data_IF_473156503009
#
_entry.id   IF_473156503009
#
_cell.length_a   1.000
_cell.length_b   1.000
_cell.length_c   1.000
_cell.angle_alpha   90.00
_cell.angle_beta   90.00
_cell.angle_gamma   90.00
#
_symmetry.space_group_name_H-M   'P 1'
#
loop_
_entity.id
_entity.type
_entity.pdbx_description
1 polymer ?
#
# COMPACT_ATOMS: atom_id res chain seq x y z
N UNK A 1 4.18 -25.32 7.98
CA UNK A 1 4.43 -24.39 8.07
C UNK A 1 2.65 -23.53 7.91
N UNK A 2 1.74 -23.81 8.84
CA UNK A 2 0.59 -23.20 9.36
C UNK A 2 0.41 -21.61 9.31
N UNK A 3 0.54 -20.55 8.06
CA UNK A 3 -0.04 -19.76 8.21
C UNK A 3 -1.26 -19.63 8.08
N UNK A 4 -2.15 -18.47 8.35
CA UNK A 4 -3.48 -18.32 7.60
C UNK A 4 -3.34 -16.96 6.45
N UNK A 5 -4.11 -17.55 5.42
CA UNK A 5 -4.22 -16.68 3.74
C UNK A 5 -5.20 -15.47 3.89
N UNK A 6 -5.48 -15.32 2.58
CA UNK A 6 -6.41 -14.36 2.49
C UNK A 6 -7.34 -15.01 2.46
N UNK A 7 -7.40 -16.22 2.01
CA UNK A 7 -8.87 -16.99 2.06
C UNK A 7 -9.28 -17.39 3.54
N UNK A 8 -8.50 -17.22 4.45
CA UNK A 8 -8.94 -17.80 5.84
C UNK A 8 -9.51 -16.67 6.49
N UNK A 9 -9.56 -15.90 6.03
CA UNK A 9 -10.02 -14.54 6.93
C UNK A 9 -11.23 -13.90 6.07
N UNK A 10 -12.46 -12.93 6.57
CA UNK A 10 -13.07 -12.27 6.14
C UNK A 10 -12.86 -10.52 5.56
N UNK A 11 -12.78 -10.61 4.36
CA UNK A 11 -12.49 -9.02 3.42
C UNK A 11 -13.31 -8.50 3.28
N UNK A 12 -14.80 -8.76 2.98
CA UNK A 12 -15.69 -7.98 2.13
C UNK A 12 -16.15 -6.63 3.61
N UNK A 13 -15.83 -5.33 2.70
CA UNK A 13 -15.99 -4.25 2.80
C UNK A 13 -14.64 -3.69 3.65
N UNK A 14 -13.79 -4.69 4.26
CA UNK A 14 -12.89 -4.36 5.13
C UNK A 14 -12.25 -3.88 4.03
N UNK A 15 -10.98 -2.55 4.69
CA UNK A 15 -9.55 -2.24 4.73
C UNK A 15 -8.30 -3.09 4.69
N UNK A 16 -7.60 -3.66 3.37
CA UNK A 16 -6.60 -4.33 3.49
C UNK A 16 -5.52 -3.38 3.27
N UNK A 17 -4.20 -3.88 4.11
CA UNK A 17 -2.67 -3.23 3.73
C UNK A 17 -2.05 -4.51 3.17
N UNK A 18 -2.06 -3.87 2.04
CA UNK A 18 -1.37 -5.19 1.54
C UNK A 18 0.06 -4.61 1.25
N UNK A 19 1.12 -5.02 1.59
CA UNK A 19 2.80 -5.11 1.52
C UNK A 19 3.21 -5.73 -0.04
N UNK A 20 3.20 -4.88 -1.07
CA UNK A 20 3.75 -5.78 -2.12
C UNK A 20 5.25 -5.14 -2.80
N UNK A 21 6.03 -5.79 -3.51
CA UNK A 21 7.49 -5.24 -3.95
C UNK A 21 7.16 -5.01 -5.43
N UNK A 22 7.25 -3.86 -5.45
CA UNK A 22 7.17 -2.82 -6.52
C UNK A 22 8.36 -2.39 -6.85
N UNK A 23 9.87 -3.35 -6.05
CA UNK A 23 11.06 -2.81 -6.95
C UNK A 23 11.45 -3.00 -8.24
N UNK A 24 10.82 -2.65 -9.15
CA UNK A 24 11.05 -2.73 -10.55
C UNK A 24 12.15 -1.81 -11.08
N UNK A 25 13.11 -2.66 -12.14
CA UNK A 25 13.76 -1.64 -12.95
C UNK A 25 12.94 -0.27 -13.72
N UNK A 26 13.85 1.08 -13.83
CA UNK A 26 12.94 1.99 -14.50
C UNK A 26 14.29 2.16 -15.39
N UNK A 27 13.88 2.84 -16.70
CA UNK A 27 14.58 3.71 -17.66
C UNK A 27 14.88 5.40 -17.19
N UNK A 28 15.69 5.84 -18.00
CA UNK A 28 15.92 7.09 -17.76
C UNK A 28 15.13 8.00 -18.09
N UNK A 29 13.73 7.62 -19.01
CA UNK A 29 12.50 8.61 -18.77
C UNK A 29 11.57 8.21 -17.44
N UNK A 30 12.30 7.27 -16.14
CA UNK A 30 11.49 6.76 -15.21
C UNK A 30 10.02 6.03 -15.42
N UNK A 31 9.86 5.05 -16.83
CA UNK A 31 9.46 4.58 -17.11
C UNK A 31 9.50 3.09 -16.37
N UNK A 32 8.58 2.03 -16.21
CA UNK A 32 8.74 0.63 -15.77
C UNK A 32 8.92 -0.27 -17.34
N UNK A 33 10.50 -0.90 -17.04
CA UNK A 33 10.86 -1.82 -18.36
C UNK A 33 10.79 -3.15 -17.90
N UNK A 34 10.28 -3.23 -17.04
CA UNK A 34 10.14 -4.76 -16.46
C UNK A 34 8.64 -4.89 -15.47
N UNK A 35 7.82 -5.50 -15.77
CA UNK A 35 6.43 -5.65 -15.31
C UNK A 35 6.22 -6.58 -14.60
N UNK A 36 7.20 -7.55 -14.44
CA UNK A 36 7.14 -8.92 -13.59
C UNK A 36 6.65 -8.75 -12.32
N UNK A 37 7.20 -8.18 -12.01
CA UNK A 37 6.64 -7.83 -10.43
C UNK A 37 5.76 -7.62 -9.93
N UNK A 38 5.01 -6.63 -10.81
CA UNK A 38 3.85 -5.83 -10.67
C UNK A 38 2.67 -7.20 -11.06
N UNK A 39 3.05 -7.98 -12.19
CA UNK A 39 2.13 -8.81 -12.79
C UNK A 39 2.05 -9.80 -11.67
N UNK A 40 3.11 -9.98 -10.83
CA UNK A 40 2.50 -11.00 -9.42
C UNK A 40 1.57 -10.58 -8.49
N UNK A 41 1.37 -9.57 -8.56
CA UNK A 41 0.57 -8.95 -7.29
C UNK A 41 -0.74 -9.11 -8.03
N UNK A 42 -0.83 -9.06 -8.88
CA UNK A 42 -2.22 -9.12 -9.62
C UNK A 42 -3.41 -10.30 -9.16
N UNK A 43 -2.97 -11.23 -9.05
CA UNK A 43 -4.02 -12.18 -8.47
C UNK A 43 -4.06 -11.72 -6.73
N UNK A 44 -3.93 -11.36 -6.48
CA UNK A 44 -4.33 -10.93 -5.25
C UNK A 44 -4.77 -9.83 -4.90
N UNK A 45 -4.84 -9.07 -5.82
CA UNK A 45 -5.25 -7.60 -5.64
C UNK A 45 -6.61 -8.16 -6.33
N UNK A 46 -6.78 -8.89 -7.56
CA UNK A 46 -7.92 -8.72 -8.03
C UNK A 46 -9.14 -10.15 -7.12
N UNK A 47 -8.47 -10.62 -6.40
CA UNK A 47 -9.05 -11.40 -5.59
C UNK A 47 -9.69 -10.56 -4.47
N UNK A 48 -8.89 -9.31 -3.75
CA UNK A 48 -9.82 -8.69 -2.71
C UNK A 48 -10.70 -7.78 -3.23
N UNK A 49 -10.22 -7.46 -4.57
CA UNK A 49 -11.72 -6.52 -5.26
C UNK A 49 -13.08 -7.24 -5.93
N UNK A 50 -12.44 -8.34 -5.67
CA UNK A 50 -13.91 -9.73 -6.30
C UNK A 50 -14.12 -9.68 -4.57
N UNK A 51 -14.35 -9.90 -3.54
CA UNK A 51 -14.68 -9.40 -2.35
C UNK A 51 -14.78 -8.31 -1.60
N UNK A 52 -15.21 -6.81 -2.49
CA UNK A 52 -15.21 -5.47 -2.72
C UNK A 52 -14.43 -5.03 -1.35
N UNK A 53 -13.32 -5.29 -0.66
CA UNK A 53 -12.25 -4.84 -0.49
C UNK A 53 -11.50 -3.26 -0.74
N UNK A 54 -11.51 -2.95 0.39
CA UNK A 54 -10.30 -1.97 0.00
C UNK A 54 -9.03 -1.72 0.48
N UNK A 55 -8.60 -1.58 -0.59
CA UNK A 55 -6.71 -2.32 -0.65
C UNK A 55 -6.24 -0.92 -1.03
N UNK A 56 -5.07 -0.79 0.18
CA UNK A 56 -4.23 0.05 0.79
C UNK A 56 -2.93 -0.42 0.22
N UNK A 57 -2.08 -0.63 -0.74
CA UNK A 57 -0.79 -0.82 -1.18
C UNK A 57 0.16 -0.30 -0.17
N UNK A 58 1.48 -0.61 0.01
CA UNK A 58 2.38 -0.36 0.40
C UNK A 58 3.65 -1.02 -0.28
N UNK A 59 4.83 -0.36 -0.68
CA UNK A 59 5.96 -0.96 -1.66
C UNK A 59 7.84 0.04 -1.07
N UNK A 60 8.53 -0.72 -1.77
CA UNK A 60 8.99 0.31 -1.87
C UNK A 60 10.06 0.07 -3.22
N UNK A 61 10.79 1.41 -3.52
CA UNK A 61 11.07 1.39 -4.88
C UNK A 61 12.73 1.67 -5.08
N UNK A 62 13.93 0.64 -5.28
CA UNK A 62 15.18 1.48 -5.31
C UNK A 62 15.73 2.00 -3.99
N UNK A 63 17.16 2.45 -3.37
CA UNK A 63 17.72 2.80 -2.59
C UNK A 63 17.52 4.27 -2.17
N UNK A 64 16.72 5.07 -1.51
CA UNK A 64 16.83 6.22 -1.61
C UNK A 64 17.31 6.61 -0.39
N UNK A 65 18.05 5.86 0.46
CA UNK A 65 18.47 6.16 1.97
C UNK A 65 17.58 7.12 2.60
N UNK A 66 16.37 6.95 2.87
CA UNK A 66 16.05 7.78 3.52
C UNK A 66 15.60 9.44 3.26
N UNK A 67 15.79 9.61 2.13
CA UNK A 67 15.78 11.09 1.24
C UNK A 67 14.73 10.99 -0.03
N UNK A 68 13.67 11.85 -0.60
CA UNK A 68 12.85 12.25 -1.41
C UNK A 68 13.54 12.12 -2.54
N UNK A 69 13.40 11.08 -3.54
CA UNK A 69 14.22 11.33 -4.48
C UNK A 69 12.77 11.03 -5.96
N UNK A 70 12.97 11.84 -7.07
CA UNK A 70 11.66 11.86 -7.30
C UNK A 70 12.08 10.66 -8.47
N UNK A 71 12.98 9.89 -9.09
CA UNK A 71 13.64 8.93 -10.35
C UNK A 71 12.59 7.80 -8.87
N UNK A 72 12.70 7.91 -7.89
CA UNK A 72 12.58 6.69 -6.49
C UNK A 72 10.46 6.89 -5.87
N UNK A 73 10.17 7.61 -7.17
CA UNK A 73 8.89 7.51 -7.01
C UNK A 73 7.49 6.53 -7.19
N UNK A 74 7.02 5.93 -6.77
CA UNK A 74 6.29 5.09 -7.31
C UNK A 74 5.34 5.34 -8.35
N UNK A 75 4.69 6.48 -8.78
CA UNK A 75 4.22 7.32 -9.78
C UNK A 75 4.06 6.30 -11.34
N UNK A 76 5.25 5.94 -11.97
CA UNK A 76 4.85 5.49 -13.29
C UNK A 76 4.74 3.53 -12.00
N UNK A 77 4.37 3.30 -11.42
CA UNK A 77 4.34 2.05 -10.98
C UNK A 77 2.85 1.65 -11.16
N UNK A 78 1.89 3.42 -10.60
CA UNK A 78 1.07 3.59 -10.32
C UNK A 78 0.09 3.35 -11.62
N UNK A 79 0.90 4.13 -12.59
CA UNK A 79 0.10 4.25 -14.28
C UNK A 79 0.23 2.37 -14.86
N UNK A 80 1.14 2.10 -14.32
CA UNK A 80 1.27 0.91 -15.20
C UNK A 80 0.17 -0.17 -14.19
N UNK A 81 0.15 -0.12 -13.03
CA UNK A 81 -0.99 -0.99 -12.47
C UNK A 81 -2.05 -0.76 -12.81
N UNK A 82 -2.25 0.49 -13.16
CA UNK A 82 -3.93 0.90 -13.25
C UNK A 82 -4.28 0.35 -14.56
N UNK A 83 -2.90 0.44 -15.71
CA UNK A 83 -3.72 0.09 -17.27
C UNK A 83 -3.41 -1.87 -16.76
N UNK A 84 -2.81 -2.54 -16.24
CA UNK A 84 -2.95 -4.07 -15.87
C UNK A 84 -3.85 -4.18 -15.37
N UNK A 85 -4.75 -3.40 -14.00
CA UNK A 85 -6.28 -3.87 -13.31
C UNK A 85 -7.46 -3.23 -14.18
N UNK A 86 -6.99 -2.67 -15.16
CA UNK A 86 -8.53 -1.49 -15.54
C UNK A 86 -9.13 -1.14 -14.40
N UNK A 87 -8.47 -0.78 -13.32
CA UNK A 87 -8.63 -0.02 -11.83
C UNK A 87 -8.07 1.35 -11.73
N UNK A 88 -9.23 2.46 -11.22
CA UNK A 88 -8.20 3.07 -10.67
C UNK A 88 -6.97 3.32 -9.68
N UNK A 89 -6.44 3.47 -9.27
CA UNK A 89 -5.00 3.72 -8.33
C UNK A 89 -4.61 5.25 -8.04
N UNK A 90 -5.21 5.27 -7.00
CA UNK A 90 -5.18 6.79 -6.53
C UNK A 90 -4.12 6.21 -5.11
N UNK A 91 -2.91 7.27 -5.83
CA UNK A 91 -1.43 6.86 -5.71
C UNK A 91 -1.02 8.41 -4.93
N UNK A 92 -0.44 8.16 -3.17
CA UNK A 92 0.07 9.13 -2.37
C UNK A 92 1.20 10.04 -2.49
N UNK A 93 1.29 11.15 -2.72
CA UNK A 93 2.70 11.53 -2.06
C UNK A 93 3.93 11.66 -0.88
N UNK A 94 2.94 10.82 -0.15
CA UNK A 94 3.40 10.73 1.37
C UNK A 94 3.09 9.20 1.72
N UNK A 95 3.74 8.55 2.81
CA UNK A 95 3.81 7.42 3.76
C UNK A 95 2.78 7.46 4.24
N UNK A 96 2.47 8.46 5.08
CA UNK A 96 1.64 9.01 6.31
C UNK A 96 1.56 10.47 6.39
N UNK A 97 0.20 10.85 6.53
CA UNK A 97 -0.22 11.77 6.49
C UNK A 97 -1.62 12.29 6.91
N UNK A 98 -2.16 13.40 7.15
CA UNK A 98 -3.67 13.81 7.59
C UNK A 98 -4.41 13.18 6.16
N UNK A 99 -3.79 13.67 5.20
CA UNK A 99 -3.87 13.95 3.91
C UNK A 99 -4.50 12.53 3.45
N UNK A 100 -3.63 11.41 3.85
CA UNK A 100 -3.34 9.67 3.85
C UNK A 100 -4.76 9.38 4.37
N UNK A 101 -4.85 9.78 5.66
CA UNK A 101 -5.66 9.35 6.75
C UNK A 101 -7.15 9.74 6.01
N UNK A 102 -7.08 10.86 5.82
CA UNK A 102 -8.72 11.43 4.92
C UNK A 102 -8.73 10.18 3.93
N UNK A 103 -8.26 10.31 2.92
CA UNK A 103 -8.36 9.60 1.97
C UNK A 103 -8.33 7.85 1.96
N UNK A 104 -7.80 7.56 3.27
CA UNK A 104 -8.37 5.88 3.80
C UNK A 104 -9.74 5.65 4.29
N UNK A 105 -10.24 6.84 4.99
CA UNK A 105 -11.45 6.73 5.75
C UNK A 105 -12.30 6.97 4.38
N UNK A 106 -11.85 7.42 3.30
CA UNK A 106 -13.15 7.93 2.51
C UNK A 106 -13.20 6.99 1.22
N UNK A 107 -12.31 5.84 1.19
CA UNK A 107 -12.16 4.57 0.47
C UNK A 107 -13.44 4.21 0.66
N UNK A 108 -14.28 3.75 -0.95
CA UNK A 108 -15.31 3.33 -1.20
C UNK A 108 -14.81 1.74 -1.58
N UNK A 109 -15.71 0.55 -1.57
CA UNK A 109 -15.37 -0.48 -1.61
C UNK A 109 -14.57 -0.71 -3.34
N UNK A 110 -13.65 -1.71 -3.14
CA UNK A 110 -13.02 -2.09 -4.55
C UNK A 110 -12.42 -0.68 -4.88
N UNK A 111 -12.09 0.24 -4.19
CA UNK A 111 -11.15 1.14 -4.68
C UNK A 111 -9.60 0.80 -3.90
N UNK A 112 -8.67 1.34 -4.57
CA UNK A 112 -6.87 0.58 -4.65
C UNK A 112 -6.61 2.17 -4.23
N UNK A 113 -5.59 2.45 -3.03
CA UNK A 113 -4.49 3.70 -2.65
C UNK A 113 -3.18 2.85 -2.81
N UNK A 114 -2.34 3.52 -3.28
CA UNK A 114 -1.24 3.47 -3.54
C UNK A 114 -0.36 4.39 -2.65
N UNK A 115 0.68 3.66 -1.24
CA UNK A 115 1.27 5.28 -0.78
C UNK A 115 2.61 4.76 -1.36
N UNK A 116 2.95 5.88 -0.74
CA UNK A 116 4.37 6.55 -1.64
C UNK A 116 5.46 5.88 -1.34
N UNK A 117 6.75 6.02 -1.89
CA UNK A 117 8.00 4.61 -1.48
C UNK A 117 8.08 4.81 -0.02
N UNK A 118 7.94 3.47 0.69
CA UNK A 118 8.57 3.58 2.04
C UNK A 118 9.90 3.81 2.54
N UNK A 119 10.97 3.36 1.81
CA UNK A 119 11.91 4.24 1.90
C UNK A 119 12.74 5.66 1.80
N UNK A 120 11.69 6.49 1.59
CA UNK A 120 11.65 8.00 1.61
C UNK A 120 11.45 8.33 3.19
N UNK A 121 11.17 7.22 3.96
CA UNK A 121 11.33 7.66 5.37
C UNK A 121 12.75 6.73 6.23
N UNK A 122 13.36 7.15 6.65
CA UNK A 122 14.53 6.46 7.41
C UNK A 122 14.37 5.26 8.29
N UNK A 123 13.24 5.52 8.61
CA UNK A 123 12.83 4.32 9.70
C UNK A 123 12.47 2.82 9.27
N UNK A 124 12.01 3.02 7.93
CA UNK A 124 11.71 1.49 7.25
C UNK A 124 13.18 1.09 7.37
N UNK A 125 14.55 1.23 7.07
CA UNK A 125 15.51 1.08 6.96
C UNK A 125 15.73 0.17 8.34
N UNK A 126 15.45 0.94 9.50
CA UNK A 126 15.91 0.73 11.16
C UNK A 126 14.70 -0.02 11.67
N UNK A 127 13.65 -0.77 11.01
CA UNK A 127 12.40 -1.13 11.76
C UNK A 127 11.79 -0.30 12.96
N UNK A 128 11.74 0.76 12.58
CA UNK A 128 11.59 1.96 13.50
C UNK A 128 10.09 1.69 13.86
N UNK A 129 10.06 1.17 14.86
CA UNK A 129 8.11 1.05 15.62
C UNK A 129 7.56 2.65 15.46
N UNK A 130 8.00 3.60 14.90
CA UNK A 130 7.23 4.86 15.16
C UNK A 130 6.56 4.68 13.93
N UNK A 131 7.06 3.90 12.52
CA UNK A 131 7.03 4.23 11.47
C UNK A 131 5.36 3.30 11.28
N UNK A 132 5.48 2.17 12.09
CA UNK A 132 4.40 1.00 12.00
C UNK A 132 3.38 1.70 12.58
N UNK A 133 3.69 2.44 13.72
CA UNK A 133 3.03 3.24 14.72
C UNK A 133 2.23 4.49 13.84
N UNK A 134 2.67 5.42 12.86
CA UNK A 134 2.13 6.37 12.54
C UNK A 134 1.06 5.66 10.83
N UNK A 135 2.02 4.34 10.64
CA UNK A 135 1.30 3.81 9.47
C UNK A 135 -0.09 3.13 10.06
N UNK A 136 -0.43 2.48 11.25
CA UNK A 136 -1.71 2.00 11.97
C UNK A 136 -2.33 3.20 12.43
N UNK A 137 -2.23 4.25 12.81
CA UNK A 137 -2.64 5.76 13.32
C UNK A 137 -3.17 5.98 11.52
N UNK A 138 -2.94 6.18 11.03
CA UNK A 138 -3.30 6.54 9.65
C UNK A 138 -4.45 5.98 8.99
N UNK A 139 -4.05 4.53 8.93
CA UNK A 139 -5.43 3.08 9.12
C UNK A 139 -6.30 3.26 10.22
N UNK A 140 -5.98 3.76 10.85
CA UNK A 140 -6.82 3.45 11.88
C UNK A 140 -7.68 5.02 12.84
N UNK A 141 -7.52 6.24 12.51
CA UNK A 141 -7.79 7.01 12.66
C UNK A 141 -9.44 7.31 11.38
N UNK A 142 -9.33 6.62 10.74
CA UNK A 142 -10.66 6.11 9.56
C UNK A 142 -11.41 5.12 10.20
N UNK A 143 -11.56 4.50 11.75
CA UNK A 143 -12.58 3.45 12.62
C UNK A 143 -13.64 4.94 12.90
N UNK A 144 -14.49 5.09 12.32
CA UNK A 144 -15.47 5.34 13.49
C UNK A 144 -15.28 4.87 14.85
N UNK A 145 -15.52 5.12 15.82
CA UNK A 145 -15.05 4.70 17.37
C UNK A 145 -16.18 3.45 17.47
N UNK A 146 -14.73 2.21 17.31
CA UNK A 146 -15.50 0.68 17.34
C UNK A 146 -14.39 0.29 18.02
N UNK A 147 -14.08 0.66 19.32
CA UNK A 147 -12.94 0.17 19.91
C UNK A 147 -13.10 -1.33 20.65
N UNK A 148 -12.86 -2.19 19.77
CA UNK A 148 -12.35 -3.70 20.63
C UNK A 148 -11.52 -3.60 20.46
N UNK A 149 -10.78 -2.84 21.95
CA UNK A 149 -9.67 -3.64 22.68
C UNK A 149 -10.12 -4.24 23.37
N UNK A 150 -9.03 -5.69 23.04
CA UNK A 150 -8.85 -6.49 23.92
C UNK A 150 -7.35 -6.23 24.80
N UNK A 151 -7.63 -6.20 25.79
CA UNK A 151 -6.54 -6.29 27.23
C UNK A 151 -5.69 -7.37 27.12
N UNK A 152 -4.49 -6.71 26.83
CA UNK A 152 -3.57 -7.94 27.05
C UNK A 152 -3.20 -8.42 28.70
N UNK A 153 -3.53 -9.66 29.08
CA UNK A 153 -2.73 -10.12 29.89
C UNK A 153 -1.24 -10.51 29.95
#
# INVERSE_FOLDING_TARGET
MNKKTIRDVDLEGKRVLVRVDYNVPLNDRGEVTDNTRIKRSLPTLKYLLEKDARIILMSHLGRPKGQVVDKYRLDSVARELESLLGVKVKKMDAIYSPQVAAEVRNMKEREIILLENLRFDPGEEKNDDTLARNLEISMLLSRSLGLVGYPCL
#
